data_IF_992711761810
#
_entry.id   IF_992711761810
#
_cell.length_a   1.000
_cell.length_b   1.000
_cell.length_c   1.000
_cell.angle_alpha   90.00
_cell.angle_beta   90.00
_cell.angle_gamma   90.00
#
_symmetry.space_group_name_H-M   'P 1'
#
loop_
_entity.id
_entity.type
_entity.pdbx_description
1 polymer ?
#
# COMPACT_ATOMS: atom_id res chain seq x y z
N UNK A 1 21.21 -2.37 1.69
CA UNK A 1 20.81 -2.70 3.15
C UNK A 1 19.25 -2.45 3.50
N UNK A 2 18.89 -3.98 3.16
CA UNK A 2 17.54 -3.80 3.65
C UNK A 2 17.02 -3.65 4.82
N UNK A 3 16.11 -2.45 5.17
CA UNK A 3 14.98 -1.76 6.16
C UNK A 3 14.52 -3.46 6.52
N UNK A 4 14.25 -3.72 7.68
CA UNK A 4 13.61 -4.77 7.87
C UNK A 4 12.28 -4.29 7.89
N UNK A 5 11.30 -5.51 7.10
CA UNK A 5 9.86 -5.23 6.98
C UNK A 5 9.02 -6.06 7.88
N UNK A 6 8.38 -4.85 8.88
CA UNK A 6 7.97 -5.21 10.48
C UNK A 6 6.20 -5.40 9.89
N UNK A 7 5.92 -6.74 9.74
CA UNK A 7 4.51 -6.80 9.80
C UNK A 7 3.48 -5.91 10.19
N UNK A 8 3.01 -5.11 9.83
CA UNK A 8 1.79 -3.99 10.03
C UNK A 8 0.74 -4.80 10.60
N UNK A 9 0.29 -4.33 11.85
CA UNK A 9 -1.29 -5.41 11.88
C UNK A 9 -2.28 -5.36 10.88
N UNK A 10 -2.99 -6.56 11.04
CA UNK A 10 -4.20 -6.60 9.77
C UNK A 10 -5.12 -5.43 9.94
N UNK A 11 -5.44 -4.84 8.97
CA UNK A 11 -6.72 -4.08 9.34
C UNK A 11 -8.03 -4.89 9.27
N UNK A 12 -8.91 -5.39 10.26
CA UNK A 12 -9.44 -5.73 10.73
C UNK A 12 -10.94 -5.60 9.69
N UNK A 13 -11.20 -4.67 9.12
CA UNK A 13 -12.15 -4.39 7.88
C UNK A 13 -11.79 -4.45 6.93
N UNK A 14 -12.69 -5.59 6.30
CA UNK A 14 -12.34 -5.44 4.82
C UNK A 14 -12.87 -4.38 3.87
N UNK A 15 -13.43 -3.73 4.49
CA UNK A 15 -14.22 -2.43 3.77
C UNK A 15 -12.96 -1.02 3.78
N UNK A 16 -13.03 -0.83 2.30
CA UNK A 16 -11.94 0.32 2.27
C UNK A 16 -12.84 1.47 2.86
N UNK A 17 -12.75 2.43 3.80
CA UNK A 17 -14.05 3.76 4.03
C UNK A 17 -13.73 4.70 3.52
N UNK A 18 -12.14 4.75 4.25
CA UNK A 18 -11.13 5.66 4.08
C UNK A 18 -9.47 5.63 3.40
N UNK A 19 -9.38 6.70 2.98
CA UNK A 19 -7.45 6.52 2.54
C UNK A 19 -6.28 5.88 3.18
N UNK A 20 -6.85 6.28 4.92
CA UNK A 20 -6.19 5.82 5.71
C UNK A 20 -6.01 3.73 6.03
N UNK A 21 -7.37 3.77 5.84
CA UNK A 21 -7.60 2.07 5.50
C UNK A 21 -6.92 1.36 4.42
N UNK A 22 -6.91 2.22 3.60
CA UNK A 22 -6.38 1.74 2.02
C UNK A 22 -4.89 1.42 2.04
N UNK A 23 -4.28 2.84 2.93
CA UNK A 23 -2.77 2.67 3.30
C UNK A 23 -2.30 1.58 4.12
N UNK A 24 -3.27 1.45 5.34
CA UNK A 24 -2.70 -0.12 6.25
C UNK A 24 -3.04 -1.05 5.15
N UNK A 25 -3.91 -1.26 4.31
CA UNK A 25 -4.00 -2.50 3.48
C UNK A 25 -2.56 -3.01 2.67
N UNK A 26 -2.35 -2.16 1.84
CA UNK A 26 -1.38 -1.96 1.49
C UNK A 26 0.35 -2.04 2.12
N UNK A 27 0.60 -1.04 3.23
CA UNK A 27 1.11 -1.66 4.40
C UNK A 27 1.38 -2.88 4.73
N UNK A 28 0.15 -3.59 5.17
CA UNK A 28 0.10 -5.11 5.40
C UNK A 28 0.47 -5.51 4.32
N UNK A 29 0.37 -6.02 3.55
CA UNK A 29 -0.14 -6.50 2.71
C UNK A 29 2.01 -6.26 1.74
N UNK A 30 2.39 -5.54 1.59
CA UNK A 30 3.54 -5.13 1.32
C UNK A 30 4.82 -5.63 2.23
N UNK A 31 4.37 -6.24 3.52
CA UNK A 31 4.93 -6.56 4.96
C UNK A 31 4.96 -7.57 4.33
N UNK A 32 3.29 -8.38 4.44
CA UNK A 32 2.99 -9.69 4.12
C UNK A 32 4.17 -10.63 2.99
N UNK A 33 4.80 -9.46 2.20
CA UNK A 33 5.61 -9.87 0.49
C UNK A 33 6.72 -9.57 1.40
N UNK A 34 7.48 -9.03 2.44
CA UNK A 34 8.65 -8.82 2.81
C UNK A 34 9.44 -7.81 2.04
N UNK A 35 8.56 -7.14 1.23
CA UNK A 35 9.12 -5.61 0.25
C UNK A 35 9.56 -4.64 0.99
N UNK A 36 10.57 -4.01 0.68
CA UNK A 36 10.72 -2.64 1.10
C UNK A 36 10.02 -1.55 0.74
N UNK A 37 9.89 -0.42 1.56
CA UNK A 37 9.41 0.55 0.53
C UNK A 37 9.37 1.38 -0.76
N UNK A 38 11.15 1.10 -0.80
CA UNK A 38 11.86 1.03 -2.11
C UNK A 38 11.66 0.14 -3.21
N UNK A 39 11.28 -1.06 -2.80
CA UNK A 39 11.48 -2.18 -3.59
C UNK A 39 9.85 -2.08 -4.47
N UNK A 40 8.94 -1.82 -3.49
CA UNK A 40 7.74 -1.77 -4.11
C UNK A 40 7.43 -0.32 -4.78
N UNK A 41 8.11 0.84 -4.49
CA UNK A 41 7.65 1.85 -4.96
C UNK A 41 8.78 1.49 -6.36
N UNK A 42 9.26 1.26 -6.98
CA UNK A 42 10.32 0.31 -7.72
C UNK A 42 9.27 -0.47 -9.15
N UNK A 43 9.19 -1.33 -8.28
CA UNK A 43 7.83 -2.73 -9.07
C UNK A 43 6.55 -1.79 -9.43
N UNK A 44 6.33 -0.81 -8.37
CA UNK A 44 4.87 -0.02 -8.69
C UNK A 44 5.49 1.00 -9.81
N UNK A 45 6.45 1.43 -10.12
CA UNK A 45 6.71 2.58 -10.81
C UNK A 45 6.02 3.82 -10.56
N UNK A 46 6.70 4.03 -8.85
CA UNK A 46 5.76 5.04 -7.89
C UNK A 46 6.90 5.98 -7.57
N UNK A 47 6.86 6.88 -7.12
CA UNK A 47 7.70 7.49 -6.41
C UNK A 47 7.52 7.13 -4.56
N UNK A 48 8.65 6.91 -4.15
CA UNK A 48 8.55 6.18 -2.60
C UNK A 48 8.35 7.25 -2.02
N UNK A 49 8.16 8.73 -1.55
CA UNK A 49 7.34 9.18 -1.46
C UNK A 49 6.22 9.31 -1.29
N UNK A 50 5.36 9.22 -2.32
CA UNK A 50 4.11 8.68 -2.78
C UNK A 50 3.47 7.76 -2.43
N UNK A 51 4.28 6.61 -2.13
CA UNK A 51 4.12 5.55 -1.37
C UNK A 51 3.78 5.52 -0.17
N UNK A 52 4.44 6.19 0.55
CA UNK A 52 4.96 6.34 2.14
C UNK A 52 3.44 7.72 2.33
N UNK A 53 2.88 8.38 1.51
CA UNK A 53 1.92 9.19 1.86
C UNK A 53 0.81 8.55 1.46
N UNK A 54 0.57 7.64 0.51
CA UNK A 54 -0.63 6.97 0.80
C UNK A 54 -0.37 5.84 1.76
N UNK A 55 0.63 5.16 2.16
CA UNK A 55 0.41 4.28 3.43
C UNK A 55 0.27 5.52 4.63
N UNK A 56 0.41 6.23 4.56
CA UNK A 56 -0.40 7.08 5.97
C UNK A 56 -1.78 8.00 5.75
N UNK A 57 -2.27 7.31 4.86
CA UNK A 57 -3.30 7.91 4.05
C UNK A 57 -3.80 9.79 3.73
N UNK A 58 -2.60 9.79 2.91
CA UNK A 58 -2.60 11.31 2.79
C UNK A 58 -3.81 11.36 1.03
N UNK A 59 -4.79 12.27 1.51
CA UNK A 59 -5.80 12.39 0.45
C UNK A 59 -5.63 13.21 -0.51
N UNK A 60 -4.11 13.43 -0.84
CA UNK A 60 -3.34 13.72 -2.43
C UNK A 60 -2.99 12.40 -3.10
N UNK A 61 -2.96 11.23 -3.12
CA UNK A 61 -2.53 9.67 -3.83
C UNK A 61 -3.58 9.86 -4.92
N UNK A 62 -3.24 9.73 -5.86
CA UNK A 62 -3.97 9.81 -7.50
C UNK A 62 -4.56 8.48 -7.04
N UNK A 63 -5.91 8.20 -7.24
CA UNK A 63 -6.27 6.62 -7.10
C UNK A 63 -5.76 5.63 -8.44
N UNK A 64 -5.41 6.42 -9.68
CA UNK A 64 -4.64 5.36 -10.14
C UNK A 64 -3.63 4.53 -9.87
N UNK A 65 -2.62 5.65 -8.75
CA UNK A 65 -1.48 4.79 -8.43
C UNK A 65 -1.71 3.93 -7.01
N UNK A 66 -3.06 4.38 -6.46
CA UNK A 66 -3.66 3.14 -5.49
C UNK A 66 -3.40 2.01 -6.31
N UNK A 67 -4.72 1.87 -7.02
CA UNK A 67 -5.05 0.90 -7.86
C UNK A 67 -3.84 0.36 -8.58
N UNK A 68 -2.98 0.47 -9.10
CA UNK A 68 -1.63 0.05 -9.70
C UNK A 68 -1.18 -0.67 -8.34
N UNK A 69 -0.56 -0.37 -7.67
CA UNK A 69 0.08 -0.89 -5.95
C UNK A 69 -0.89 -2.44 -5.75
N UNK A 70 -1.98 -1.82 -5.58
CA UNK A 70 -3.08 -2.47 -5.20
C UNK A 70 -3.08 -3.77 -5.99
N UNK A 71 -2.47 -3.66 -7.68
CA UNK A 71 -2.78 -4.65 -8.29
C UNK A 71 -1.76 -5.50 -8.32
N UNK A 72 -0.20 -4.46 -8.46
CA UNK A 72 0.87 -5.20 -8.25
C UNK A 72 1.17 -5.91 -6.91
N UNK A 73 0.24 -5.85 -5.83
CA UNK A 73 0.99 -6.04 -4.59
C UNK A 73 0.24 -7.44 -4.64
N UNK A 74 -0.86 -8.20 -5.93
CA UNK A 74 -2.23 -8.59 -5.82
C UNK A 74 -3.45 -8.45 -4.93
N UNK A 75 -4.06 -7.56 -4.49
CA UNK A 75 -4.88 -6.99 -3.98
C UNK A 75 -6.06 -6.84 -4.83
N UNK A 76 -7.03 -7.73 -4.58
CA UNK A 76 -8.09 -7.93 -5.16
C UNK A 76 -9.15 -6.47 -4.60
N UNK A 77 -9.66 -5.43 -5.26
CA UNK A 77 -10.66 -4.35 -4.78
C UNK A 77 -12.21 -5.00 -5.39
N UNK A 78 -13.41 -5.14 -4.92
CA UNK A 78 -14.53 -5.47 -5.20
C UNK A 78 -15.21 -3.92 -5.16
N UNK A 79 -15.86 -3.58 -6.71
CA UNK A 79 -16.43 -2.31 -6.21
C UNK A 79 -18.24 -3.34 -6.34
N UNK A 80 -19.06 -2.75 -5.44
CA UNK A 80 -20.41 -3.21 -5.23
C UNK A 80 -21.07 -2.02 -6.82
#
# INVERSE_FOLDING_TARGET
MAKKVILSKKPTSNIISDTKIFGDFVKHKRTSLGLSLEETAALCNVNHLTLKKLENGNEGTRLSTALKISKMLGLKTFVE
#
